data_IF_613900606108
#
_entry.id   IF_613900606108
#
_cell.length_a   1.000
_cell.length_b   1.000
_cell.length_c   1.000
_cell.angle_alpha   90.00
_cell.angle_beta   90.00
_cell.angle_gamma   90.00
#
_symmetry.space_group_name_H-M   'P 1'
#
loop_
_entity.id
_entity.type
_entity.pdbx_description
1 polymer ?
#
# COMPACT_ATOMS: atom_id res chain seq x y z
N UNK A 1 68.57 37.26 15.70
CA UNK A 1 67.27 36.64 15.32
C UNK A 1 67.79 34.76 15.09
N UNK A 2 67.71 33.75 15.54
CA UNK A 2 68.58 32.68 15.11
C UNK A 2 67.63 31.65 14.59
N UNK A 3 68.50 31.39 13.60
CA UNK A 3 67.68 30.57 12.59
C UNK A 3 67.10 29.15 12.90
N UNK A 4 67.31 29.00 14.33
CA UNK A 4 66.53 27.64 14.90
C UNK A 4 65.61 27.85 16.02
N UNK A 5 64.94 29.15 15.93
CA UNK A 5 63.75 29.17 16.64
C UNK A 5 62.76 29.81 15.67
N UNK A 6 62.58 29.42 14.11
CA UNK A 6 61.77 29.69 13.08
C UNK A 6 61.25 27.88 12.33
N UNK A 7 62.15 27.06 13.40
CA UNK A 7 61.66 25.79 13.00
C UNK A 7 61.01 25.38 13.79
N UNK A 8 60.63 25.86 14.86
CA UNK A 8 59.97 25.35 16.22
C UNK A 8 58.51 25.78 16.09
N UNK A 9 57.78 26.62 15.41
CA UNK A 9 56.77 27.06 15.18
C UNK A 9 55.83 26.49 13.99
N UNK A 10 56.57 25.42 13.26
CA UNK A 10 55.84 24.86 11.91
C UNK A 10 55.25 23.29 12.68
N UNK A 11 55.06 23.20 13.94
CA UNK A 11 54.13 21.93 14.35
C UNK A 11 53.00 21.65 14.67
N UNK A 12 52.08 23.09 14.36
CA UNK A 12 50.58 22.90 15.30
C UNK A 12 49.66 22.83 14.37
N UNK A 13 49.30 23.09 13.17
CA UNK A 13 48.10 22.91 11.94
C UNK A 13 47.93 21.70 11.37
N UNK A 14 48.11 20.52 11.27
CA UNK A 14 48.46 19.31 10.41
C UNK A 14 47.12 18.35 11.13
N UNK A 15 46.82 17.88 11.74
CA UNK A 15 46.36 17.24 12.79
C UNK A 15 45.03 17.05 12.92
N UNK A 16 43.95 18.12 12.25
CA UNK A 16 42.55 18.08 12.13
C UNK A 16 41.84 17.68 10.73
N UNK A 17 42.47 17.37 9.97
CA UNK A 17 41.78 17.02 8.65
C UNK A 17 41.67 15.76 8.19
N UNK A 18 41.29 14.85 9.03
CA UNK A 18 41.02 13.54 9.18
C UNK A 18 40.22 12.41 9.44
N UNK A 19 39.49 13.41 10.10
CA UNK A 19 38.32 12.71 10.68
C UNK A 19 37.25 12.51 9.41
N UNK A 20 36.49 11.55 8.69
CA UNK A 20 36.28 11.29 7.86
C UNK A 20 34.21 11.76 8.37
N UNK A 21 33.98 12.35 7.96
CA UNK A 21 32.72 13.11 7.91
C UNK A 21 31.73 11.87 7.39
N UNK A 22 31.82 10.41 8.53
CA UNK A 22 30.84 9.85 8.81
C UNK A 22 29.61 11.06 9.13
N UNK A 23 29.14 11.90 8.08
CA UNK A 23 27.78 12.31 8.41
C UNK A 23 26.93 10.79 8.64
N UNK A 24 26.48 10.78 9.92
CA UNK A 24 25.41 10.33 9.85
C UNK A 24 24.49 10.17 8.82
N UNK A 25 24.22 9.81 7.69
CA UNK A 25 23.00 9.96 7.49
C UNK A 25 22.51 9.12 8.61
N UNK A 26 21.69 10.00 9.27
CA UNK A 26 20.81 9.70 10.36
C UNK A 26 19.88 8.93 9.14
N UNK A 27 19.96 7.50 8.87
CA UNK A 27 19.42 6.45 8.99
C UNK A 27 17.61 7.31 9.70
N UNK A 28 17.36 8.03 9.14
CA UNK A 28 15.69 8.29 9.99
C UNK A 28 15.16 7.18 10.44
N UNK A 29 15.28 6.46 11.58
CA UNK A 29 14.85 5.10 11.64
C UNK A 29 13.49 5.20 11.62
N UNK A 30 12.96 4.13 10.89
CA UNK A 30 11.55 4.17 10.52
C UNK A 30 10.21 3.85 11.45
N UNK A 31 10.53 5.12 12.02
CA UNK A 31 9.59 5.49 13.33
C UNK A 31 8.20 6.10 13.16
N UNK A 32 7.40 5.64 12.50
CA UNK A 32 6.22 6.65 12.23
C UNK A 32 5.55 7.02 13.68
N UNK A 33 5.00 7.91 13.97
CA UNK A 33 4.66 9.01 15.28
C UNK A 33 3.05 9.11 14.54
N UNK A 34 2.51 9.06 15.38
CA UNK A 34 0.84 10.70 15.10
C UNK A 34 1.12 11.42 14.67
N UNK A 35 1.21 12.22 13.44
CA UNK A 35 1.31 13.66 13.41
C UNK A 35 -0.39 14.13 14.08
N UNK A 36 -0.41 15.86 13.47
CA UNK A 36 -1.66 16.07 13.35
C UNK A 36 -1.92 15.78 11.94
N UNK A 37 -3.44 15.72 11.75
CA UNK A 37 -4.48 15.46 10.62
C UNK A 37 -4.03 16.36 9.74
N UNK A 38 -3.72 15.72 8.43
CA UNK A 38 -3.27 16.82 7.01
C UNK A 38 -4.65 16.63 5.97
N UNK A 39 -5.01 17.52 5.86
CA UNK A 39 -6.16 17.32 4.92
C UNK A 39 -5.71 17.08 3.21
N UNK A 40 -6.54 16.68 2.40
CA UNK A 40 -5.45 16.51 0.96
C UNK A 40 -6.80 16.24 -0.32
N UNK A 41 -6.97 16.97 -1.05
CA UNK A 41 -7.78 16.76 -2.49
C UNK A 41 -7.32 16.28 -3.22
N UNK A 42 -7.75 14.72 -3.56
CA UNK A 42 -7.21 14.30 -5.05
C UNK A 42 -8.20 14.50 -5.93
N UNK A 43 -7.65 14.63 -7.42
CA UNK A 43 -8.76 14.66 -8.74
C UNK A 43 -8.44 13.45 -9.19
N UNK A 44 -9.07 12.95 -9.78
CA UNK A 44 -9.46 11.69 -10.66
C UNK A 44 -10.15 12.12 -11.73
N UNK A 45 -9.32 12.13 -12.88
CA UNK A 45 -9.66 12.52 -14.13
C UNK A 45 -10.04 11.03 -14.88
N UNK A 46 -11.17 11.02 -15.54
CA UNK A 46 -12.00 9.76 -15.83
C UNK A 46 -12.06 10.20 -17.71
N UNK A 47 -10.83 9.53 -18.63
CA UNK A 47 -11.38 10.09 -19.93
C UNK A 47 -11.35 8.93 -20.97
N UNK A 48 -12.39 7.73 -20.77
CA UNK A 48 -12.59 6.80 -21.56
C UNK A 48 -12.48 7.65 -23.19
N UNK A 49 -11.79 6.38 -24.21
CA UNK A 49 -11.95 6.37 -25.47
C UNK A 49 -13.07 6.41 -25.97
N UNK A 50 -13.85 7.53 -27.26
CA UNK A 50 -14.63 7.26 -27.42
C UNK A 50 -14.77 6.01 -28.58
N UNK A 51 -16.40 5.75 -28.29
CA UNK A 51 -16.75 4.13 -28.55
C UNK A 51 -18.32 4.86 -29.32
N UNK A 52 -18.31 3.97 -30.59
CA UNK A 52 -19.91 4.15 -30.88
C UNK A 52 -20.64 3.27 -29.92
N UNK A 53 -20.35 2.51 -28.95
CA UNK A 53 -21.25 1.76 -28.02
C UNK A 53 -21.20 2.68 -26.40
N UNK A 54 -22.02 2.04 -25.72
CA UNK A 54 -22.36 2.65 -24.56
C UNK A 54 -21.17 2.24 -23.89
N UNK A 55 -20.51 3.54 -23.30
CA UNK A 55 -19.56 3.26 -22.34
C UNK A 55 -19.66 3.27 -20.56
N UNK A 56 -19.54 2.07 -20.15
CA UNK A 56 -19.66 2.27 -18.66
C UNK A 56 -18.31 1.88 -17.89
N UNK A 57 -18.52 3.26 -16.46
CA UNK A 57 -17.00 2.88 -15.68
C UNK A 57 -17.28 2.99 -14.53
N UNK A 58 -17.07 2.20 -13.55
CA UNK A 58 -16.96 2.34 -12.16
C UNK A 58 -15.48 2.84 -11.54
N UNK A 59 -15.42 3.87 -10.83
CA UNK A 59 -14.62 4.88 -10.37
C UNK A 59 -14.72 4.51 -8.88
N UNK A 60 -13.53 4.10 -8.36
CA UNK A 60 -13.31 3.96 -6.59
C UNK A 60 -13.48 5.14 -6.03
N UNK A 61 -14.36 5.16 -5.13
CA UNK A 61 -14.11 6.57 -3.98
C UNK A 61 -13.37 6.29 -2.91
N UNK A 62 -12.92 7.53 -2.55
CA UNK A 62 -12.28 7.30 -1.20
C UNK A 62 -13.15 7.37 -0.33
N UNK A 63 -12.99 6.10 0.74
CA UNK A 63 -14.08 5.91 1.62
C UNK A 63 -14.00 4.82 2.72
N UNK A 64 -12.42 4.45 2.40
CA UNK A 64 -12.07 3.68 3.69
C UNK A 64 -12.11 4.59 5.07
N UNK A 65 -12.71 4.48 5.98
CA UNK A 65 -12.40 4.95 7.36
C UNK A 65 -11.78 4.23 8.59
N UNK A 66 -11.01 4.86 9.24
CA UNK A 66 -10.26 4.64 10.16
C UNK A 66 -9.94 5.51 11.39
N UNK A 67 -10.71 5.27 12.55
CA UNK A 67 -10.58 6.15 13.42
C UNK A 67 -9.41 7.18 13.98
N UNK A 68 -8.32 6.31 13.80
CA UNK A 68 -7.08 6.54 14.56
C UNK A 68 -6.20 7.41 13.33
N UNK A 69 -6.31 6.89 12.24
CA UNK A 69 -5.36 7.35 10.49
C UNK A 69 -5.87 7.50 9.39
N UNK A 70 -7.53 7.28 8.73
CA UNK A 70 -7.69 8.08 8.06
C UNK A 70 -9.22 8.05 8.13
N UNK A 71 -9.62 9.31 7.64
CA UNK A 71 -11.13 10.12 7.64
C UNK A 71 -11.26 10.35 6.17
N UNK A 72 -12.36 9.65 5.61
CA UNK A 72 -13.12 10.38 4.51
C UNK A 72 -14.03 11.53 4.59
N UNK A 73 -13.51 12.75 4.20
CA UNK A 73 -14.44 13.62 4.00
C UNK A 73 -15.58 13.81 3.46
N UNK A 74 -15.53 13.73 1.99
CA UNK A 74 -16.32 13.74 1.25
C UNK A 74 -16.16 13.51 -0.11
N UNK A 75 -16.70 13.10 -1.41
CA UNK A 75 -16.21 13.16 -2.91
C UNK A 75 -17.64 14.35 -3.63
N UNK A 76 -17.31 14.78 -4.34
CA UNK A 76 -17.90 15.41 -5.51
C UNK A 76 -17.46 15.42 -6.82
N UNK A 77 -18.07 14.88 -7.70
CA UNK A 77 -17.89 15.21 -8.85
C UNK A 77 -18.57 15.94 -10.14
N UNK A 78 -18.26 16.28 -11.48
CA UNK A 78 -18.32 17.08 -12.50
C UNK A 78 -18.10 15.88 -13.53
N UNK A 79 -19.30 15.54 -14.75
CA UNK A 79 -19.06 14.50 -15.68
C UNK A 79 -20.37 15.25 -17.00
N UNK A 80 -19.86 14.71 -18.22
CA UNK A 80 -20.94 14.57 -18.91
C UNK A 80 -21.28 13.39 -19.22
N UNK A 81 -21.44 12.66 -18.33
CA UNK A 81 -21.98 11.11 -18.50
C UNK A 81 -23.55 11.16 -18.45
N UNK A 82 -24.21 10.23 -19.38
CA UNK A 82 -25.69 10.50 -18.83
C UNK A 82 -25.94 9.86 -18.02
N UNK A 83 -25.47 8.66 -17.61
CA UNK A 83 -25.71 8.45 -16.02
C UNK A 83 -24.81 8.89 -14.87
N UNK A 84 -24.90 8.84 -13.86
CA UNK A 84 -23.83 9.06 -12.73
C UNK A 84 -24.55 8.97 -11.43
N UNK A 85 -24.04 8.04 -10.72
CA UNK A 85 -24.77 7.61 -9.60
C UNK A 85 -23.70 6.68 -8.32
N UNK A 86 -24.06 6.74 -7.46
CA UNK A 86 -23.22 5.77 -6.31
C UNK A 86 -23.47 4.46 -6.70
N UNK A 87 -22.61 3.69 -6.24
CA UNK A 87 -22.66 2.15 -6.17
C UNK A 87 -22.02 1.85 -5.07
N UNK A 88 -22.16 -0.24 -5.20
CA UNK A 88 -20.80 -0.07 -4.39
C UNK A 88 -20.44 -2.04 -4.68
N UNK A 89 -19.65 -2.03 -4.49
CA UNK A 89 -18.87 -3.60 -4.90
C UNK A 89 -19.75 -4.29 -4.02
N UNK A 90 -20.29 -5.36 -3.97
CA UNK A 90 -21.42 -6.26 -3.68
C UNK A 90 -20.63 -7.41 -2.41
N UNK A 91 -19.26 -7.46 -2.83
CA UNK A 91 -18.16 -8.35 -1.95
C UNK A 91 -17.52 -7.75 -1.22
N UNK A 92 -17.28 -6.38 -1.59
CA UNK A 92 -16.24 -6.14 -0.46
C UNK A 92 -16.86 -4.32 0.22
N UNK A 93 -17.99 -4.30 -0.52
CA UNK A 93 -18.70 -3.22 0.11
C UNK A 93 -18.04 -1.81 -0.19
N UNK A 94 -16.76 -1.63 -1.26
CA UNK A 94 -15.89 -0.67 -1.52
C UNK A 94 -17.11 0.26 -2.82
N UNK A 95 -17.38 1.32 -2.00
CA UNK A 95 -17.84 2.47 -2.69
C UNK A 95 -17.35 2.98 -3.94
N UNK A 96 -18.40 3.19 -4.84
CA UNK A 96 -17.93 3.73 -6.43
C UNK A 96 -18.93 4.32 -6.78
N UNK A 97 -18.34 4.99 -7.93
CA UNK A 97 -18.70 5.91 -8.94
C UNK A 97 -19.01 5.05 -10.24
N UNK A 98 -20.78 4.98 -10.39
CA UNK A 98 -20.73 4.32 -11.46
C UNK A 98 -21.16 5.71 -12.35
N UNK A 99 -20.66 5.37 -13.88
CA UNK A 99 -20.62 6.60 -14.74
C UNK A 99 -20.99 5.80 -15.84
N UNK A 100 -22.16 6.27 -16.87
CA UNK A 100 -22.50 5.46 -18.31
C UNK A 100 -22.64 6.74 -19.22
N UNK A 101 -21.89 6.53 -20.48
CA UNK A 101 -22.02 7.60 -21.71
C UNK A 101 -22.72 6.92 -22.83
N UNK A 102 -23.64 7.43 -23.46
CA UNK A 102 -24.07 6.82 -24.62
C UNK A 102 -22.91 6.54 -26.19
N UNK A 103 -23.59 5.44 -26.70
CA UNK A 103 -22.73 5.22 -27.62
C UNK A 103 -22.40 6.42 -28.66
N UNK A 104 -21.39 7.03 -29.15
CA UNK A 104 -21.29 8.26 -30.00
C UNK A 104 -20.90 9.38 -29.01
N UNK A 105 -20.61 9.26 -27.86
CA UNK A 105 -20.03 10.57 -27.13
C UNK A 105 -18.89 10.56 -27.81
N UNK A 106 -18.36 11.29 -28.16
CA UNK A 106 -17.27 12.23 -28.63
C UNK A 106 -15.97 12.01 -27.60
N UNK A 107 -16.65 12.79 -26.38
CA UNK A 107 -15.41 13.23 -25.21
C UNK A 107 -15.86 12.93 -24.04
N UNK A 108 -15.95 11.76 -23.86
CA UNK A 108 -16.44 10.97 -22.66
C UNK A 108 -15.44 11.59 -21.46
N UNK A 109 -16.01 12.15 -20.47
CA UNK A 109 -14.82 12.80 -19.35
C UNK A 109 -15.68 12.88 -17.76
N UNK A 110 -14.84 12.77 -16.78
CA UNK A 110 -15.72 12.95 -15.53
C UNK A 110 -14.43 13.37 -14.55
N UNK A 111 -14.64 14.14 -13.68
CA UNK A 111 -13.46 14.56 -12.98
C UNK A 111 -14.10 14.42 -11.56
N UNK A 112 -13.21 13.17 -10.23
CA UNK A 112 -14.06 13.37 -9.41
C UNK A 112 -12.85 13.78 -7.89
N UNK A 113 -13.31 14.82 -7.41
CA UNK A 113 -12.90 15.36 -6.17
C UNK A 113 -13.32 14.26 -4.78
N UNK A 114 -11.85 13.61 -4.35
CA UNK A 114 -12.15 12.80 -2.98
C UNK A 114 -11.60 13.61 -1.91
N UNK A 115 -12.13 14.58 -1.15
CA UNK A 115 -11.33 14.70 0.08
C UNK A 115 -11.16 13.94 1.28
N UNK A 116 -10.03 13.81 1.61
CA UNK A 116 -9.45 13.10 2.84
C UNK A 116 -8.75 14.04 3.99
N UNK A 117 -9.14 13.26 5.17
CA UNK A 117 -7.84 13.89 6.42
C UNK A 117 -7.01 12.46 6.92
N UNK A 118 -5.48 12.40 6.63
CA UNK A 118 -5.07 11.53 7.18
C UNK A 118 -3.71 11.75 7.82
N UNK A 119 -3.21 10.71 9.03
CA UNK A 119 -2.17 11.12 9.90
C UNK A 119 -1.28 10.06 10.13
N UNK A 120 -0.39 9.86 9.91
CA UNK A 120 0.62 8.54 10.14
C UNK A 120 0.22 8.15 11.35
N UNK A 121 0.53 6.49 11.62
CA UNK A 121 0.41 5.77 12.39
C UNK A 121 1.37 4.84 13.12
N UNK A 122 1.32 4.96 14.46
CA UNK A 122 2.29 4.08 15.07
C UNK A 122 1.54 2.99 15.98
N UNK A 123 2.01 1.63 15.91
CA UNK A 123 1.10 0.46 16.28
C UNK A 123 2.74 -0.22 17.07
N UNK A 124 2.18 -0.74 18.44
CA UNK A 124 3.58 -1.33 19.25
C UNK A 124 2.93 -2.80 18.99
N UNK A 125 3.03 -3.41 17.95
CA UNK A 125 2.59 -4.97 18.03
C UNK A 125 2.92 -5.92 18.79
N UNK A 126 3.75 -5.91 19.99
CA UNK A 126 4.34 -6.49 20.75
C UNK A 126 3.12 -6.21 22.74
N UNK A 127 2.84 -4.65 22.33
CA UNK A 127 2.05 -5.34 23.20
C UNK A 127 0.60 -6.05 23.20
N UNK A 128 -0.16 -6.03 24.56
CA UNK A 128 -1.27 -6.73 24.27
C UNK A 128 -2.66 -6.00 23.53
N UNK A 129 -3.19 -6.42 22.52
CA UNK A 129 -4.07 -6.20 21.98
C UNK A 129 -5.32 -6.12 22.47
N UNK A 130 -6.09 -4.73 22.60
CA UNK A 130 -7.23 -4.55 22.98
C UNK A 130 -8.27 -5.38 21.91
N UNK A 131 -8.13 -6.67 21.76
CA UNK A 131 -9.06 -6.86 20.44
C UNK A 131 -11.17 -6.85 20.19
N UNK A 132 -11.00 -6.19 19.61
CA UNK A 132 -12.49 -5.88 19.02
C UNK A 132 -12.87 -7.26 18.81
N UNK A 133 -13.95 -8.18 19.19
CA UNK A 133 -13.63 -9.32 18.36
C UNK A 133 -15.05 -9.12 17.37
N UNK A 134 -14.68 -10.05 15.89
CA UNK A 134 -15.55 -9.83 14.94
C UNK A 134 -16.51 -10.07 15.05
N UNK A 135 -17.40 -10.09 14.58
CA UNK A 135 -18.83 -11.13 14.64
C UNK A 135 -18.41 -12.44 13.42
N UNK A 136 -19.66 -12.92 13.58
CA UNK A 136 -19.29 -14.33 12.54
C UNK A 136 -19.29 -14.11 11.54
N UNK A 137 -19.72 -13.65 10.82
CA UNK A 137 -20.13 -13.05 9.27
C UNK A 137 -18.65 -12.58 9.09
N UNK A 138 -18.18 -11.31 9.94
CA UNK A 138 -17.09 -10.93 9.06
C UNK A 138 -15.89 -11.72 9.33
N UNK A 139 -15.66 -12.95 10.35
CA UNK A 139 -14.97 -13.57 10.58
C UNK A 139 -14.75 -14.26 9.03
N UNK A 140 -15.96 -15.47 8.97
CA UNK A 140 -16.09 -15.93 7.41
C UNK A 140 -15.86 -15.54 6.34
N UNK A 141 -16.05 -13.96 6.42
CA UNK A 141 -15.79 -13.46 5.09
C UNK A 141 -13.77 -13.23 5.12
N UNK A 142 -13.60 -12.90 6.28
CA UNK A 142 -12.15 -12.57 6.23
C UNK A 142 -11.32 -13.26 5.98
N UNK A 143 -12.28 -15.04 6.47
CA UNK A 143 -11.56 -15.96 6.07
C UNK A 143 -11.24 -16.82 4.94
N UNK A 144 -12.56 -16.13 3.81
CA UNK A 144 -12.99 -16.71 2.84
C UNK A 144 -11.48 -16.56 1.73
N UNK A 145 -11.54 -17.33 0.87
CA UNK A 145 -10.69 -17.62 -0.13
C UNK A 145 -11.44 -17.10 -1.41
N UNK A 146 -10.73 -16.70 -2.36
CA UNK A 146 -11.24 -15.81 -3.30
C UNK A 146 -10.95 -16.94 -4.44
N UNK A 147 -11.57 -16.67 -5.90
CA UNK A 147 -11.27 -17.24 -7.22
C UNK A 147 -9.15 -17.43 -7.38
N UNK A 148 -8.84 -16.32 -7.23
CA UNK A 148 -7.62 -16.19 -7.88
C UNK A 148 -6.69 -15.90 -6.17
N UNK A 149 -7.59 -16.50 -5.03
CA UNK A 149 -6.31 -16.20 -3.89
C UNK A 149 -7.33 -17.12 -2.82
N UNK A 150 -7.56 -18.88 -3.10
CA UNK A 150 -8.17 -20.07 -2.71
C UNK A 150 -7.26 -20.07 -1.22
N UNK A 151 -7.62 -20.49 -0.25
CA UNK A 151 -7.16 -20.97 1.19
C UNK A 151 -6.58 -22.15 1.48
N UNK A 152 -6.63 -23.35 0.11
CA UNK A 152 -6.91 -24.53 0.18
C UNK A 152 -5.49 -24.93 -0.61
N UNK A 153 -5.74 -26.30 -0.62
CA UNK A 153 -4.53 -26.79 -2.04
C UNK A 153 -2.92 -26.52 -1.63
N UNK A 154 -2.18 -26.23 -2.89
CA UNK A 154 -0.78 -25.08 -2.42
C UNK A 154 -0.95 -24.32 -1.53
N UNK A 155 -2.19 -23.36 -1.75
CA UNK A 155 -1.79 -22.22 -0.45
C UNK A 155 -1.91 -22.82 0.90
N UNK A 156 -2.41 -23.26 1.08
CA UNK A 156 -2.86 -24.15 2.83
C UNK A 156 -1.29 -25.28 2.81
N UNK A 157 -1.25 -26.31 1.62
CA UNK A 157 0.34 -26.18 2.00
C UNK A 157 1.43 -25.62 2.48
N UNK A 158 1.19 -24.39 1.67
CA UNK A 158 2.84 -23.50 1.69
C UNK A 158 2.47 -22.73 2.92
N UNK A 159 1.49 -22.13 3.42
CA UNK A 159 0.96 -21.82 4.67
C UNK A 159 1.51 -22.30 5.79
N UNK A 160 1.08 -23.94 5.79
CA UNK A 160 1.41 -25.15 6.54
C UNK A 160 3.05 -24.78 7.18
N UNK A 161 3.54 -24.98 5.97
CA UNK A 161 4.98 -25.13 6.17
C UNK A 161 5.84 -23.87 6.62
N UNK A 162 5.37 -22.65 6.00
CA UNK A 162 5.91 -21.29 6.82
C UNK A 162 5.64 -21.31 8.09
N UNK A 163 4.11 -21.31 8.65
CA UNK A 163 3.76 -21.25 9.70
C UNK A 163 4.37 -22.14 11.01
N UNK A 164 4.25 -23.26 10.74
CA UNK A 164 5.41 -24.55 11.32
C UNK A 164 4.35 -24.45 12.74
N UNK A 165 5.15 -24.45 13.52
CA UNK A 165 4.99 -24.95 15.34
C UNK A 165 4.49 -23.10 16.06
N UNK A 166 4.14 -22.03 15.31
CA UNK A 166 3.93 -20.67 15.43
C UNK A 166 2.35 -21.38 16.37
N UNK A 167 2.44 -20.64 17.55
CA UNK A 167 1.76 -20.53 18.34
C UNK A 167 0.68 -19.26 18.72
N UNK A 168 0.87 -18.48 18.20
CA UNK A 168 -0.12 -16.91 17.89
C UNK A 168 -0.08 -16.53 16.57
N UNK A 169 -1.64 -16.35 16.32
CA UNK A 169 -1.81 -15.49 15.43
C UNK A 169 -0.80 -14.28 14.93
N UNK A 170 -0.08 -13.59 15.54
CA UNK A 170 1.08 -12.38 15.19
C UNK A 170 2.58 -13.38 15.05
N UNK A 171 2.35 -14.49 15.35
CA UNK A 171 4.09 -15.03 15.28
C UNK A 171 2.95 -15.80 14.18
N UNK A 172 2.71 -16.51 13.84
CA UNK A 172 1.75 -17.05 12.25
C UNK A 172 2.03 -15.70 11.27
N UNK A 173 1.45 -14.67 11.14
CA UNK A 173 1.63 -13.63 10.47
C UNK A 173 3.08 -13.06 10.24
N UNK A 174 3.80 -12.90 11.02
CA UNK A 174 5.11 -12.39 10.74
C UNK A 174 5.78 -13.60 10.28
N UNK A 175 5.63 -14.93 10.44
CA UNK A 175 6.63 -15.32 9.69
C UNK A 175 6.30 -15.74 8.06
N UNK A 176 5.22 -16.17 7.83
CA UNK A 176 4.94 -15.52 6.34
C UNK A 176 4.68 -14.17 6.08
N UNK A 177 4.89 -12.87 6.79
CA UNK A 177 5.58 -11.77 6.11
C UNK A 177 7.15 -11.77 5.53
N UNK A 178 7.61 -12.34 6.87
CA UNK A 178 9.52 -12.56 6.36
C UNK A 178 9.21 -13.37 5.32
N UNK A 179 8.68 -14.34 5.31
CA UNK A 179 8.50 -15.42 4.33
C UNK A 179 8.25 -14.54 2.71
N UNK A 180 7.65 -13.85 2.69
CA UNK A 180 7.38 -13.22 1.48
C UNK A 180 8.08 -12.68 1.09
N UNK A 181 8.73 -11.53 2.58
CA UNK A 181 9.75 -10.27 2.11
C UNK A 181 11.02 -11.10 1.30
N UNK A 182 11.21 -12.25 2.21
CA UNK A 182 12.28 -13.09 1.36
C UNK A 182 11.89 -13.95 -0.03
N UNK A 183 10.92 -13.86 -0.42
CA UNK A 183 10.76 -14.74 -1.64
C UNK A 183 10.50 -14.33 -2.62
N UNK A 184 9.37 -12.82 -2.75
CA UNK A 184 8.93 -12.26 -3.42
C UNK A 184 10.21 -10.73 -3.97
N UNK A 185 9.87 -10.33 -5.24
CA UNK A 185 10.53 -9.83 -5.75
C UNK A 185 9.30 -8.68 -6.42
N UNK A 186 9.97 -7.24 -6.59
CA UNK A 186 9.16 -6.46 -7.75
C UNK A 186 9.57 -6.55 -9.15
N UNK A 187 8.43 -7.09 -9.43
CA UNK A 187 8.47 -7.15 -11.24
C UNK A 187 8.23 -5.49 -11.98
N UNK A 188 9.39 -4.97 -12.58
CA UNK A 188 8.42 -3.76 -13.24
C UNK A 188 7.89 -3.79 -14.33
N UNK A 189 7.89 -5.00 -15.25
CA UNK A 189 7.47 -5.02 -16.55
C UNK A 189 6.39 -5.72 -16.27
N UNK A 190 5.70 -6.28 -15.17
CA UNK A 190 4.45 -6.99 -15.12
C UNK A 190 3.50 -5.50 -15.41
N UNK A 191 2.49 -6.01 -16.22
CA UNK A 191 0.73 -5.39 -16.88
C UNK A 191 0.23 -4.70 -15.74
N UNK A 192 -0.03 -3.56 -15.38
CA UNK A 192 -1.03 -3.19 -14.73
C UNK A 192 -0.40 -3.16 -13.35
N UNK A 193 -0.69 -3.68 -12.83
CA UNK A 193 -1.28 -3.68 -11.03
C UNK A 193 -0.60 -5.43 -10.38
N UNK A 194 -0.95 -6.11 -11.41
CA UNK A 194 -0.66 -7.95 -11.33
C UNK A 194 -1.79 -8.93 -11.64
N UNK A 195 -1.69 -9.73 -11.85
CA UNK A 195 -3.16 -10.72 -11.99
C UNK A 195 -3.30 -11.17 -10.93
N UNK A 196 -2.78 -10.78 -9.81
CA UNK A 196 -3.08 -11.97 -8.41
C UNK A 196 -3.29 -13.09 -8.03
N UNK A 197 -2.97 -13.90 -8.99
CA UNK A 197 -3.09 -15.60 -9.60
C UNK A 197 -2.89 -15.78 -8.39
N UNK A 198 -2.36 -16.47 -7.30
CA UNK A 198 -1.56 -16.57 -6.19
C UNK A 198 -1.45 -18.10 -6.24
N UNK A 199 -2.38 -18.78 -6.76
CA UNK A 199 -2.25 -20.64 -6.91
C UNK A 199 -0.85 -20.90 -8.22
N UNK A 200 -1.20 -19.74 -9.59
CA UNK A 200 0.17 -19.78 -10.59
C UNK A 200 1.29 -19.11 -9.81
N UNK A 201 1.55 -18.90 -9.25
CA UNK A 201 2.66 -17.71 -8.82
C UNK A 201 3.43 -19.24 -7.86
N UNK A 202 2.31 -19.79 -6.60
CA UNK A 202 3.31 -20.76 -6.33
C UNK A 202 3.13 -21.98 -6.69
N UNK A 203 2.79 -22.37 -7.75
CA UNK A 203 2.95 -23.78 -8.16
C UNK A 203 4.23 -23.42 -9.69
N UNK A 204 4.06 -21.97 -9.85
CA UNK A 204 5.63 -22.18 -11.08
C UNK A 204 6.62 -21.74 -10.04
N UNK A 205 6.56 -21.43 -8.59
CA UNK A 205 8.04 -20.58 -8.09
C UNK A 205 8.15 -19.36 -8.29
N UNK A 206 7.63 -18.95 -9.42
CA UNK A 206 7.73 -17.41 -9.38
C UNK A 206 7.12 -16.43 -8.90
N UNK A 207 7.53 -15.85 -7.79
CA UNK A 207 6.96 -14.88 -6.83
C UNK A 207 7.07 -13.66 -7.27
N UNK A 208 7.42 -13.03 -8.29
CA UNK A 208 7.73 -11.98 -8.66
C UNK A 208 6.51 -10.94 -9.32
N UNK A 209 6.03 -9.74 -8.88
CA UNK A 209 5.09 -9.14 -9.52
C UNK A 209 5.23 -7.92 -8.81
N UNK A 210 3.80 -7.32 -8.66
CA UNK A 210 3.86 -5.65 -8.26
C UNK A 210 2.15 -6.16 -7.25
N UNK A 211 1.77 -4.84 -7.18
CA UNK A 211 1.12 -4.78 -5.42
C UNK A 211 -0.26 -5.81 -5.62
N UNK A 212 -0.50 -5.78 -6.70
CA UNK A 212 -2.01 -6.98 -6.53
C UNK A 212 -1.65 -8.17 -7.07
N UNK A 213 -0.22 -8.75 -6.80
CA UNK A 213 0.19 -9.75 -6.72
C UNK A 213 0.57 -10.48 -5.48
N UNK A 214 1.89 -9.50 -4.76
CA UNK A 214 2.21 -9.68 -3.77
C UNK A 214 1.43 -9.16 -2.42
N UNK A 215 0.87 -8.70 -2.48
CA UNK A 215 -0.30 -8.13 -1.16
C UNK A 215 -1.34 -9.24 -1.03
N UNK A 216 -1.98 -9.92 -2.11
CA UNK A 216 -2.99 -11.10 -2.16
C UNK A 216 -2.31 -12.06 -1.54
N UNK A 217 -0.89 -12.34 -2.43
CA UNK A 217 0.17 -13.65 -1.76
C UNK A 217 -0.14 -13.59 -0.73
N UNK A 218 0.45 -12.53 0.55
CA UNK A 218 0.34 -12.30 2.06
C UNK A 218 -0.96 -12.87 2.66
N UNK A 219 -2.06 -11.86 2.29
CA UNK A 219 -3.51 -12.26 2.72
C UNK A 219 -3.77 -13.41 2.18
N UNK A 220 -3.42 -14.39 1.30
CA UNK A 220 -4.29 -15.47 1.00
C UNK A 220 -3.17 -16.68 2.11
N UNK A 221 -1.79 -16.60 2.17
CA UNK A 221 -1.22 -17.20 2.89
C UNK A 221 -1.87 -16.76 4.69
N UNK A 222 -2.30 -15.82 5.22
CA UNK A 222 -2.50 -15.56 6.43
C UNK A 222 -4.00 -15.95 6.64
N UNK A 223 -4.92 -16.25 5.67
CA UNK A 223 -6.41 -16.47 5.73
C UNK A 223 -6.13 -17.95 5.44
N UNK A 224 -4.98 -18.45 5.11
CA UNK A 224 -4.66 -20.23 4.93
C UNK A 224 -4.69 -20.65 6.46
N UNK A 225 -3.61 -19.64 6.93
CA UNK A 225 -3.27 -20.15 8.69
C UNK A 225 -4.27 -20.03 9.43
N UNK A 226 -5.91 -19.69 8.71
CA UNK A 226 -6.58 -19.54 9.79
C UNK A 226 -6.80 -17.69 10.77
N UNK A 227 -6.13 -16.81 10.04
CA UNK A 227 -6.47 -15.55 10.41
C UNK A 227 -7.11 -14.93 9.75
N UNK A 228 -8.46 -14.13 10.02
CA UNK A 228 -9.02 -13.18 9.08
C UNK A 228 -7.96 -11.98 8.87
N UNK A 229 -7.92 -11.87 7.29
CA UNK A 229 -6.91 -10.71 7.10
C UNK A 229 -7.84 -10.54 5.32
N UNK A 230 -7.30 -9.04 4.86
CA UNK A 230 -7.54 -8.64 3.58
C UNK A 230 -6.89 -7.51 3.21
N UNK A 231 -6.83 -7.81 2.21
CA UNK A 231 -6.43 -6.42 1.36
C UNK A 231 -6.71 -4.72 1.51
N UNK A 232 -6.33 -4.27 1.45
CA UNK A 232 -6.23 -2.70 1.11
C UNK A 232 -5.39 -2.14 0.47
N UNK A 233 -6.65 -1.39 -0.64
CA UNK A 233 -6.03 -0.41 -1.56
C UNK A 233 -6.29 0.66 -1.44
N UNK A 234 -5.19 1.86 -1.97
CA UNK A 234 -5.09 3.15 -1.78
C UNK A 234 -3.85 3.43 -2.40
N UNK A 235 -3.92 5.32 -2.37
CA UNK A 235 -3.16 5.95 -3.25
C UNK A 235 -2.04 6.55 -1.87
N UNK A 236 -0.55 6.78 -2.08
CA UNK A 236 -0.25 7.42 -1.65
C UNK A 236 -0.40 9.31 -2.19
N UNK A 237 0.00 9.75 -1.18
CA UNK A 237 -0.75 11.46 -1.41
C UNK A 237 0.08 12.47 -0.96
N UNK A 238 1.12 11.87 -0.30
CA UNK A 238 2.42 13.37 0.53
C UNK A 238 3.46 12.04 0.36
N UNK A 239 4.86 12.98 0.26
CA UNK A 239 6.24 12.21 0.06
C UNK A 239 6.13 11.82 1.56
N UNK A 240 7.38 10.72 1.16
CA UNK A 240 8.11 10.28 2.38
C UNK A 240 9.02 10.88 3.21
N UNK A 241 8.54 11.00 4.70
CA UNK A 241 9.31 11.74 6.04
C UNK A 241 11.11 11.09 6.04
N UNK A 242 10.76 9.67 5.63
CA UNK A 242 11.68 8.46 5.96
C UNK A 242 12.67 8.30 4.82
N UNK A 243 12.70 9.18 3.52
CA UNK A 243 13.70 9.12 2.72
C UNK A 243 13.27 8.15 1.51
N UNK A 244 12.41 6.97 2.20
CA UNK A 244 12.04 6.11 1.06
C UNK A 244 11.09 6.14 0.07
N UNK A 245 11.44 6.81 -1.63
CA UNK A 245 10.54 7.13 -2.26
C UNK A 245 9.83 6.19 -2.28
N UNK A 246 9.64 5.22 -2.20
CA UNK A 246 8.75 3.88 -2.54
C UNK A 246 7.54 3.88 -1.29
N UNK A 247 7.82 4.66 -0.52
CA UNK A 247 6.60 4.93 0.87
C UNK A 247 6.27 6.40 0.59
N UNK A 248 6.38 7.03 -0.22
CA UNK A 248 5.27 8.53 -0.65
C UNK A 248 5.26 8.81 -2.13
N UNK A 249 4.16 9.61 -2.15
CA UNK A 249 4.06 10.46 -3.93
C UNK A 249 5.11 10.85 -4.14
N UNK A 250 5.51 10.75 -5.47
CA UNK A 250 7.07 11.23 -5.98
C UNK A 250 6.28 13.07 -6.37
N UNK A 251 5.18 13.66 -6.81
CA UNK A 251 4.75 14.74 -6.66
C UNK A 251 3.30 14.16 -6.69
N UNK A 252 2.60 15.62 -7.13
CA UNK A 252 1.15 15.85 -7.04
C UNK A 252 0.31 15.15 -8.57
N UNK A 253 1.14 14.22 -9.37
CA UNK A 253 0.66 13.46 -9.95
C UNK A 253 0.73 12.30 -9.32
N UNK A 254 -0.42 11.45 -8.84
CA UNK A 254 0.06 10.18 -7.72
C UNK A 254 0.01 8.95 -8.29
N UNK A 255 -0.81 8.62 -9.83
CA UNK A 255 -1.01 7.82 -10.67
C UNK A 255 -1.19 8.19 -12.38
N UNK A 256 -0.88 7.23 -12.58
CA UNK A 256 -0.35 7.92 -14.43
C UNK A 256 -1.33 6.95 -15.05
#
# INVERSE_FOLDING_TARGET
>A
MNRRELLKSGAACAAFSMLPNFASAASTAFAPQPSDWRSFEITTSVTPAASGEVIRVWVPLAGFNADDWNRPEGNRWTTNAKVARLDRDPASGTGLLYLEWDGGEEKPQAEIISLISTRDRSGNLEAPAKVVPLTRAERERYLAGTRLAPVDGIVKQTSDRIVADADTDQEKARRIYDWVVANTYRRASTRGCGDGNIVAMLDSGDLGGKCADINPLFVALVRAAGIPARDLYGVRVAPSAFGYKSLGAKNEVITK
#
